data_IF_589473936182
#
_entry.id   IF_589473936182
#
_cell.length_a   1.000
_cell.length_b   1.000
_cell.length_c   1.000
_cell.angle_alpha   90.00
_cell.angle_beta   90.00
_cell.angle_gamma   90.00
#
_symmetry.space_group_name_H-M   'P 1'
#
loop_
_entity.id
_entity.type
_entity.pdbx_description
1 polymer ?
#
# COMPACT_ATOMS: atom_id res chain seq x y z
N UNK A 1 52.22 4.69 -5.34
CA UNK A 1 51.42 5.14 -6.13
C UNK A 1 50.06 5.23 -5.80
N UNK A 2 49.51 5.74 -5.49
CA UNK A 2 48.30 5.50 -4.78
C UNK A 2 47.50 5.25 -5.61
N UNK A 3 47.18 4.38 -6.52
CA UNK A 3 46.28 4.38 -7.41
C UNK A 3 44.63 4.36 -6.57
N UNK A 4 44.23 6.10 -7.09
CA UNK A 4 43.15 6.51 -6.18
C UNK A 4 42.17 5.79 -7.04
N UNK A 5 41.07 5.25 -5.96
CA UNK A 5 40.10 4.67 -6.21
C UNK A 5 39.30 5.49 -7.41
N UNK A 6 38.73 5.44 -8.45
CA UNK A 6 37.98 6.14 -9.71
C UNK A 6 36.50 5.59 -9.13
N UNK A 7 36.09 7.36 -8.42
CA UNK A 7 34.29 7.04 -8.12
C UNK A 7 33.40 6.69 -9.06
N UNK A 8 33.62 6.83 -10.68
CA UNK A 8 33.04 6.64 -11.38
C UNK A 8 32.87 5.04 -11.98
N UNK A 9 34.67 4.44 -12.16
CA UNK A 9 34.46 3.09 -12.41
C UNK A 9 34.03 1.88 -11.19
N UNK A 10 33.91 2.71 -9.80
CA UNK A 10 33.13 1.99 -8.56
C UNK A 10 31.97 1.89 -8.94
N UNK A 11 31.45 2.81 -9.31
CA UNK A 11 29.44 3.40 -9.63
C UNK A 11 29.87 2.11 -11.12
N UNK A 12 30.19 1.75 -12.00
CA UNK A 12 30.15 1.48 -13.03
C UNK A 12 29.66 -0.29 -12.48
N UNK A 13 30.69 -0.62 -11.63
CA UNK A 13 31.07 -2.12 -11.31
C UNK A 13 30.13 -2.31 -9.87
N UNK A 14 29.36 -1.91 -9.15
CA UNK A 14 28.65 -1.61 -8.94
C UNK A 14 27.19 -1.68 -9.49
N UNK A 15 26.93 -1.13 -10.08
CA UNK A 15 25.83 -1.20 -11.13
C UNK A 15 25.72 -2.37 -11.85
N UNK A 16 27.03 -3.03 -12.37
CA UNK A 16 27.04 -4.54 -13.25
C UNK A 16 27.01 -5.50 -12.13
N UNK A 17 27.80 -5.43 -11.08
CA UNK A 17 27.25 -6.64 -9.78
C UNK A 17 25.50 -6.46 -9.47
N UNK A 18 25.13 -5.45 -9.05
CA UNK A 18 23.96 -5.29 -8.80
C UNK A 18 22.69 -6.12 -9.79
N UNK A 19 22.95 -5.67 -11.29
CA UNK A 19 22.40 -6.05 -12.34
C UNK A 19 22.14 -7.17 -13.05
N UNK A 20 23.28 -8.14 -12.49
CA UNK A 20 23.92 -9.35 -12.63
C UNK A 20 23.03 -10.15 -11.65
N UNK A 21 22.66 -9.28 -10.39
CA UNK A 21 22.26 -10.14 -8.88
C UNK A 21 23.51 -10.75 -8.07
N UNK A 22 24.50 -10.19 -8.41
CA UNK A 22 26.21 -10.69 -7.52
C UNK A 22 26.23 -9.77 -6.36
N UNK A 23 24.97 -9.87 -5.47
CA UNK A 23 24.54 -8.57 -4.49
C UNK A 23 25.64 -9.08 -3.52
N UNK A 24 25.96 -10.63 -2.64
CA UNK A 24 26.98 -10.76 -1.85
C UNK A 24 28.40 -9.79 -2.20
N UNK A 25 29.37 -9.95 -3.64
CA UNK A 25 29.86 -9.02 -3.93
C UNK A 25 29.94 -7.86 -4.20
N UNK A 26 28.78 -7.17 -4.20
CA UNK A 26 28.33 -6.05 -4.27
C UNK A 26 28.48 -5.21 -3.02
N UNK A 27 28.21 -6.16 -2.15
CA UNK A 27 27.97 -5.54 -0.92
C UNK A 27 29.15 -5.71 -0.06
N UNK A 28 29.86 -6.70 0.12
CA UNK A 28 31.60 -6.45 0.22
C UNK A 28 32.05 -5.32 -0.18
N UNK A 29 32.09 -5.31 -1.80
CA UNK A 29 32.19 -3.71 -2.59
C UNK A 29 32.30 -2.50 -1.86
N UNK A 30 30.78 -2.58 -1.14
CA UNK A 30 29.82 -1.47 -0.82
C UNK A 30 30.82 -0.86 0.49
N UNK A 31 31.20 -1.99 1.53
CA UNK A 31 32.17 -2.00 2.35
C UNK A 31 33.44 -1.22 2.55
N UNK A 32 34.03 -1.66 1.42
CA UNK A 32 35.14 -1.19 1.12
C UNK A 32 35.49 0.13 0.88
N UNK A 33 34.43 0.70 0.01
CA UNK A 33 33.88 1.88 -0.63
C UNK A 33 33.69 2.94 0.48
N UNK A 34 33.18 2.35 1.73
CA UNK A 34 32.52 3.34 2.87
C UNK A 34 34.02 3.59 3.47
N UNK A 35 34.66 2.43 3.74
CA UNK A 35 35.87 2.77 4.62
C UNK A 35 37.01 3.33 4.02
N UNK A 36 36.88 3.82 2.75
CA UNK A 36 38.01 4.47 2.62
C UNK A 36 38.29 5.56 1.70
N UNK A 37 36.87 6.25 0.89
CA UNK A 37 36.61 7.22 0.77
C UNK A 37 35.67 8.18 0.68
N UNK A 38 36.07 9.78 0.50
CA UNK A 38 34.65 10.16 0.21
C UNK A 38 33.80 10.03 -0.61
N UNK A 39 32.36 9.33 -0.22
CA UNK A 39 31.77 8.98 -1.98
C UNK A 39 31.21 10.72 -2.70
N UNK A 40 31.40 10.02 -4.19
CA UNK A 40 31.00 10.66 -4.98
C UNK A 40 29.44 11.04 -4.81
N UNK A 41 28.02 11.68 -5.33
CA UNK A 41 26.90 11.39 -5.43
C UNK A 41 26.81 9.87 -6.36
N UNK A 42 27.25 9.56 -7.46
CA UNK A 42 27.00 8.28 -8.34
C UNK A 42 27.10 7.46 -7.54
N UNK A 43 28.30 7.05 -6.95
CA UNK A 43 29.24 6.17 -6.23
C UNK A 43 28.04 5.86 -4.92
N UNK A 44 27.50 6.60 -4.29
CA UNK A 44 26.71 6.88 -3.10
C UNK A 44 25.36 6.24 -3.54
N UNK A 45 24.80 6.85 -4.89
CA UNK A 45 23.17 6.26 -5.46
C UNK A 45 23.58 4.83 -6.19
N UNK A 46 24.57 4.28 -6.53
CA UNK A 46 24.52 2.78 -6.29
C UNK A 46 24.50 2.22 -5.95
N UNK A 47 25.67 2.51 -4.61
CA UNK A 47 25.48 1.45 -3.15
C UNK A 47 24.13 1.77 -2.55
N UNK A 48 23.55 2.67 -2.38
CA UNK A 48 21.80 2.90 -2.41
C UNK A 48 20.63 2.07 -2.81
N UNK A 49 21.02 1.66 -4.10
CA UNK A 49 20.16 1.06 -5.20
C UNK A 49 20.52 -0.92 -4.48
N UNK A 50 21.72 -0.89 -3.93
CA UNK A 50 22.26 -1.90 -4.03
C UNK A 50 21.73 -2.64 -2.63
N UNK A 51 21.97 -1.50 -1.41
CA UNK A 51 21.33 -1.88 -0.51
C UNK A 51 19.60 -1.83 -0.06
N UNK A 52 18.89 -1.00 -1.12
CA UNK A 52 17.57 -1.21 -1.26
C UNK A 52 17.14 -2.58 -1.95
N UNK A 53 17.92 -3.39 -2.68
CA UNK A 53 17.47 -4.26 -3.39
C UNK A 53 17.49 -5.83 -2.71
N UNK A 54 19.01 -5.85 -1.88
CA UNK A 54 19.60 -6.52 -1.52
C UNK A 54 19.34 -7.00 -0.11
N UNK A 55 19.05 -6.03 0.39
CA UNK A 55 18.86 -6.09 2.20
C UNK A 55 17.49 -5.47 2.45
N UNK A 56 16.81 -4.54 1.70
CA UNK A 56 15.13 -4.00 2.02
C UNK A 56 14.64 -4.94 1.40
N UNK A 57 14.28 -5.16 0.08
CA UNK A 57 13.51 -5.64 -0.33
C UNK A 57 13.63 -7.49 -0.35
N UNK A 58 14.34 -7.97 -0.27
CA UNK A 58 14.80 -9.18 0.15
C UNK A 58 14.39 -9.44 1.78
N UNK A 59 13.74 -8.78 2.64
CA UNK A 59 13.30 -8.93 3.38
C UNK A 59 12.10 -9.50 3.28
N UNK A 60 11.79 -11.04 4.20
CA UNK A 60 10.99 -11.71 3.40
C UNK A 60 9.28 -11.05 4.38
N UNK A 61 8.59 -12.12 4.23
CA UNK A 61 7.13 -12.11 4.74
C UNK A 61 7.40 -12.41 6.65
N UNK A 62 8.14 -12.95 7.13
CA UNK A 62 8.01 -12.73 8.30
C UNK A 62 8.94 -11.55 9.18
N UNK A 63 9.66 -10.67 8.14
CA UNK A 63 10.63 -9.55 8.57
C UNK A 63 9.20 -8.94 9.39
N UNK A 64 9.74 -8.27 10.41
CA UNK A 64 8.66 -7.43 10.98
C UNK A 64 8.70 -6.11 10.66
N UNK A 65 7.62 -4.83 10.84
CA UNK A 65 7.80 -3.66 10.13
C UNK A 65 9.32 -2.48 11.38
N UNK A 66 9.61 -3.18 12.29
CA UNK A 66 11.07 -2.55 12.83
C UNK A 66 12.05 -2.70 12.48
N UNK A 67 12.35 -3.78 11.77
CA UNK A 67 13.26 -4.96 11.22
C UNK A 67 13.57 -3.73 9.57
N UNK A 68 12.09 -3.41 9.00
CA UNK A 68 11.94 -2.50 7.85
C UNK A 68 12.70 -1.44 8.40
N UNK A 69 11.68 -0.81 9.27
CA UNK A 69 12.39 0.57 9.61
C UNK A 69 14.06 0.69 9.71
N UNK A 70 14.47 -0.06 10.55
CA UNK A 70 15.92 -0.23 10.97
C UNK A 70 16.94 -0.44 9.35
N UNK A 71 16.61 -1.13 8.55
CA UNK A 71 17.00 -1.17 7.10
C UNK A 71 17.14 -0.11 6.67
N UNK A 72 15.47 0.66 6.33
CA UNK A 72 15.70 1.55 5.68
C UNK A 72 16.30 3.10 6.07
N UNK A 73 16.15 2.67 7.42
CA UNK A 73 16.98 4.66 8.43
C UNK A 73 18.15 4.00 8.35
N UNK A 74 18.92 3.32 7.82
CA UNK A 74 20.48 3.06 8.13
C UNK A 74 20.63 2.92 6.40
N UNK A 75 19.81 3.17 5.40
CA UNK A 75 19.88 3.58 4.32
C UNK A 75 20.11 5.16 3.85
N UNK A 76 18.73 5.73 4.31
CA UNK A 76 18.38 7.14 4.61
C UNK A 76 19.60 7.73 4.93
N UNK A 77 20.26 7.41 6.11
CA UNK A 77 21.28 8.11 6.55
C UNK A 77 22.63 8.08 5.44
N UNK A 78 22.59 7.32 4.30
CA UNK A 78 23.74 7.21 2.83
C UNK A 78 23.18 8.71 2.50
N UNK A 79 21.78 9.77 2.60
CA UNK A 79 21.76 10.70 2.19
C UNK A 79 21.17 10.72 0.08
N UNK A 80 20.00 9.91 -0.24
CA UNK A 80 19.47 9.59 -1.04
C UNK A 80 19.72 11.03 -1.87
N UNK A 81 20.27 11.96 -3.18
CA UNK A 81 20.16 12.91 -3.69
C UNK A 81 18.53 12.90 -4.27
N UNK A 82 18.56 11.93 -4.94
CA UNK A 82 17.39 12.06 -5.65
C UNK A 82 15.82 11.11 -5.10
N UNK A 83 14.75 11.28 -5.53
CA UNK A 83 13.20 11.39 -4.42
C UNK A 83 13.17 9.43 -4.82
N UNK A 84 13.55 9.41 -6.17
CA UNK A 84 13.00 7.62 -6.52
C UNK A 84 13.36 6.73 -5.63
N UNK A 85 15.29 6.74 -5.39
CA UNK A 85 15.47 5.79 -4.00
C UNK A 85 14.76 6.13 -2.67
N UNK A 86 14.58 7.70 -2.74
CA UNK A 86 13.82 7.96 -1.19
C UNK A 86 12.21 7.47 -1.05
N UNK A 87 11.46 7.33 -2.21
CA UNK A 87 10.80 7.05 -2.44
C UNK A 87 10.39 5.65 -2.75
N UNK A 88 11.40 4.67 -2.99
CA UNK A 88 11.34 3.05 -3.44
C UNK A 88 11.81 2.68 -1.64
N UNK A 89 12.60 3.12 -0.82
CA UNK A 89 12.65 2.86 0.35
C UNK A 89 11.30 3.21 1.40
N UNK A 90 10.70 4.12 1.60
CA UNK A 90 9.63 4.43 1.42
C UNK A 90 8.52 3.91 1.87
N UNK A 91 8.09 3.36 0.61
CA UNK A 91 7.40 2.51 -0.30
C UNK A 91 7.37 1.26 0.46
N UNK A 92 8.65 0.57 0.75
CA UNK A 92 8.73 -0.80 1.59
C UNK A 92 8.18 -0.67 3.04
N UNK A 93 8.70 0.28 3.64
CA UNK A 93 8.02 0.49 4.93
C UNK A 93 6.49 0.61 4.75
N UNK A 94 5.43 1.38 3.80
CA UNK A 94 4.61 1.77 3.63
C UNK A 94 3.63 0.27 3.62
N UNK A 95 3.91 -0.68 2.64
CA UNK A 95 3.53 -1.84 2.32
C UNK A 95 3.89 -2.82 3.72
N UNK A 96 4.86 -3.22 4.50
CA UNK A 96 4.72 -4.00 5.40
C UNK A 96 4.24 -3.15 6.70
N UNK A 97 4.16 -2.21 7.04
CA UNK A 97 3.40 -1.43 8.07
C UNK A 97 1.89 -1.68 7.61
N UNK A 98 1.19 -1.41 6.44
CA UNK A 98 0.11 -1.56 5.91
C UNK A 98 -0.49 -3.05 6.48
N UNK A 99 0.48 -4.20 5.94
CA UNK A 99 -0.15 -5.69 5.97
C UNK A 99 0.13 -5.97 7.74
N UNK A 100 0.92 -5.81 8.45
CA UNK A 100 0.36 -5.43 10.19
C UNK A 100 -0.17 -4.37 10.58
N UNK A 101 -1.47 -3.85 9.68
CA UNK A 101 -2.17 -2.63 10.32
C UNK A 101 -1.67 -1.73 11.37
N UNK A 102 -0.53 -1.04 11.16
CA UNK A 102 0.21 0.21 11.86
C UNK A 102 0.04 1.38 11.10
N UNK A 103 -0.85 1.78 11.16
CA UNK A 103 -0.93 2.86 10.44
C UNK A 103 -0.30 4.38 10.80
N UNK A 104 -0.10 4.09 11.79
CA UNK A 104 0.65 5.41 12.57
C UNK A 104 1.98 5.05 11.87
N UNK A 105 2.64 4.55 11.91
CA UNK A 105 3.91 4.32 10.84
C UNK A 105 3.62 4.53 9.52
N UNK A 106 2.60 4.49 8.92
CA UNK A 106 2.42 4.29 7.28
C UNK A 106 2.11 5.86 7.51
N UNK A 107 1.12 6.94 8.75
CA UNK A 107 1.85 7.95 8.56
C UNK A 107 2.68 8.93 8.87
N UNK A 108 3.44 8.72 9.56
CA UNK A 108 5.44 8.72 9.74
C UNK A 108 5.94 9.07 8.51
N UNK A 109 5.70 7.76 8.07
CA UNK A 109 6.86 7.66 6.72
C UNK A 109 6.30 8.20 5.46
N UNK A 110 5.02 8.40 5.37
CA UNK A 110 4.50 8.84 4.09
C UNK A 110 4.96 10.14 4.00
N UNK A 111 4.66 11.40 4.96
CA UNK A 111 5.12 12.66 5.35
C UNK A 111 6.70 12.83 5.05
N UNK A 112 7.44 11.59 5.02
CA UNK A 112 8.81 12.17 4.20
C UNK A 112 9.14 12.37 3.29
N UNK A 113 7.86 12.30 2.19
CA UNK A 113 8.34 12.03 0.71
C UNK A 113 7.26 13.57 0.53
N UNK A 114 7.82 14.32 0.19
CA UNK A 114 6.73 15.08 -1.24
C UNK A 114 6.38 14.81 -2.19
N UNK A 115 5.05 14.20 -2.38
CA UNK A 115 4.28 14.20 -3.23
C UNK A 115 4.65 14.53 -4.60
N UNK A 116 5.06 15.91 -4.78
CA UNK A 116 5.04 16.54 -6.04
C UNK A 116 6.23 16.08 -6.88
N UNK A 117 7.36 15.80 -5.60
CA UNK A 117 8.49 15.04 -6.39
C UNK A 117 8.36 13.44 -6.79
N UNK A 118 6.68 13.36 -6.59
CA UNK A 118 6.59 11.77 -7.27
C UNK A 118 6.09 12.08 -8.86
N UNK A 119 6.81 11.26 -9.81
CA UNK A 119 6.21 11.20 -11.05
C UNK A 119 4.57 10.64 -10.76
N UNK A 120 3.92 11.65 -12.11
CA UNK A 120 2.26 11.46 -12.10
C UNK A 120 1.87 10.31 -12.54
N UNK A 121 3.24 9.54 -13.84
CA UNK A 121 2.63 8.73 -14.91
C UNK A 121 2.78 7.55 -14.36
N UNK A 122 1.57 6.67 -15.13
CA UNK A 122 1.31 5.21 -14.56
C UNK A 122 2.09 4.71 -14.35
N UNK A 123 2.87 3.55 -14.17
CA UNK A 123 3.82 2.26 -13.62
C UNK A 123 3.09 1.69 -14.38
N UNK A 124 3.88 0.71 -15.90
CA UNK A 124 3.77 -0.02 -16.59
C UNK A 124 3.95 -1.55 -15.66
N UNK A 125 3.42 -2.52 -15.92
CA UNK A 125 3.68 -3.97 -15.63
C UNK A 125 4.55 -4.70 -16.73
N UNK A 126 5.20 -5.58 -17.11
CA UNK A 126 5.79 -6.63 -17.93
C UNK A 126 5.14 -7.11 -18.87
N UNK A 127 3.61 -6.43 -18.98
CA UNK A 127 3.18 -6.97 -20.03
C UNK A 127 2.32 -5.86 -20.49
N UNK A 128 3.13 -4.57 -20.19
CA UNK A 128 2.45 -3.39 -20.81
C UNK A 128 1.19 -2.68 -20.30
N UNK A 129 0.48 -3.19 -19.35
CA UNK A 129 -0.56 -2.93 -18.71
C UNK A 129 -0.22 -1.77 -17.74
N UNK A 130 -1.22 -0.42 -17.70
CA UNK A 130 -0.80 0.58 -16.86
C UNK A 130 -1.88 0.24 -15.23
N UNK A 131 -0.95 1.01 -14.84
CA UNK A 131 -0.91 0.69 -13.10
C UNK A 131 -1.15 2.05 -12.82
N UNK A 132 -0.97 2.21 -11.23
CA UNK A 132 -0.86 3.31 -10.68
C UNK A 132 0.48 4.07 -10.94
N UNK A 133 0.34 5.44 -10.65
CA UNK A 133 1.45 6.00 -10.36
C UNK A 133 2.03 6.15 -9.15
N UNK A 134 2.98 6.85 -8.60
CA UNK A 134 3.76 6.64 -7.50
C UNK A 134 3.33 7.84 -6.88
N UNK A 135 2.39 8.95 -7.29
CA UNK A 135 2.06 9.79 -7.00
C UNK A 135 0.66 9.61 -6.37
N UNK A 136 -0.01 8.73 -7.47
CA UNK A 136 -1.33 8.11 -6.73
C UNK A 136 -0.95 6.89 -5.87
N UNK A 137 -0.05 6.46 -5.66
CA UNK A 137 0.08 5.71 -4.81
C UNK A 137 0.40 6.52 -3.39
N UNK A 138 1.41 6.96 -3.54
CA UNK A 138 1.52 8.05 -2.17
C UNK A 138 0.13 8.44 -1.64
N UNK A 139 -1.03 9.32 -2.36
CA UNK A 139 -2.09 9.83 -1.63
C UNK A 139 -3.10 8.85 -1.31
N UNK A 140 -2.89 7.25 -2.22
CA UNK A 140 -3.69 6.51 -1.56
C UNK A 140 -3.26 6.24 -0.01
N UNK A 141 -2.28 6.03 0.31
CA UNK A 141 -1.09 5.85 1.91
C UNK A 141 -1.68 6.99 2.54
N UNK A 142 -1.38 7.85 1.96
CA UNK A 142 -1.70 8.89 3.38
C UNK A 142 -2.77 9.62 3.69
N UNK A 143 -4.10 9.49 2.51
CA UNK A 143 -5.52 9.21 2.91
C UNK A 143 -6.29 8.55 3.50
N UNK A 144 -5.21 7.19 3.26
CA UNK A 144 -5.79 6.16 4.60
C UNK A 144 -5.17 5.59 5.47
N UNK A 145 -4.19 6.47 6.30
CA UNK A 145 -3.50 6.87 7.08
C UNK A 145 -4.26 7.74 7.96
N UNK A 146 -4.70 9.03 7.08
CA UNK A 146 -5.54 10.15 8.03
C UNK A 146 -7.07 9.12 8.24
N UNK A 147 -7.62 8.44 7.50
CA UNK A 147 -9.08 7.53 7.74
C UNK A 147 -8.73 7.04 9.08
N UNK A 148 -7.47 6.26 9.28
CA UNK A 148 -7.19 5.19 10.46
C UNK A 148 -7.43 6.03 11.56
N UNK A 149 -5.85 7.26 11.64
CA UNK A 149 -5.25 7.24 12.42
C UNK A 149 -5.20 8.72 12.89
N UNK A 150 -5.70 9.69 11.49
CA UNK A 150 -5.73 11.39 11.77
C UNK A 150 -6.68 11.93 11.55
N UNK A 151 -6.74 12.95 10.58
CA UNK A 151 -7.93 13.84 10.55
C UNK A 151 -8.87 13.40 9.47
N UNK A 152 -9.56 12.74 9.61
CA UNK A 152 -11.13 12.42 8.98
C UNK A 152 -11.32 13.29 7.78
N UNK A 153 -11.93 14.33 8.21
CA UNK A 153 -11.96 15.51 7.28
C UNK A 153 -11.21 15.63 6.09
N UNK A 154 -9.76 15.68 6.62
CA UNK A 154 -9.11 15.73 6.02
C UNK A 154 -9.05 15.25 4.59
N UNK A 155 -8.98 13.79 5.09
CA UNK A 155 -8.99 12.79 3.94
C UNK A 155 -10.51 12.49 3.57
N UNK A 156 -11.33 13.00 4.09
CA UNK A 156 -12.56 13.37 2.74
C UNK A 156 -11.92 14.60 1.78
N UNK A 157 -11.33 15.62 1.93
CA UNK A 157 -11.26 16.25 1.10
C UNK A 157 -10.20 16.28 0.25
N UNK A 158 -9.12 15.54 0.96
CA UNK A 158 -8.21 14.98 -0.39
C UNK A 158 -8.67 13.71 -1.13
N UNK A 159 -9.45 12.75 -0.70
CA UNK A 159 -9.55 11.74 -1.33
C UNK A 159 -10.74 12.47 -2.60
N UNK A 160 -11.34 13.80 -2.37
CA UNK A 160 -12.34 13.86 -3.30
C UNK A 160 -11.58 14.68 -4.41
N UNK A 161 -10.12 15.31 -4.00
CA UNK A 161 -9.61 15.76 -4.70
C UNK A 161 -8.79 14.70 -5.73
N UNK A 162 -7.95 13.98 -4.91
CA UNK A 162 -7.04 12.64 -5.68
C UNK A 162 -8.25 11.77 -6.63
N UNK A 163 -9.46 11.67 -6.39
CA UNK A 163 -10.19 11.31 -7.14
C UNK A 163 -10.56 11.80 -8.36
N UNK A 164 -10.48 13.57 -8.83
CA UNK A 164 -10.43 14.19 -9.91
C UNK A 164 -9.14 14.41 -10.70
N UNK A 165 -7.88 14.11 -9.58
CA UNK A 165 -6.68 14.31 -10.36
C UNK A 165 -6.39 12.94 -10.92
N UNK A 166 -6.83 11.78 -10.39
CA UNK A 166 -6.65 10.23 -10.69
C UNK A 166 -7.98 9.80 -11.43
N UNK A 167 -8.34 10.18 -12.36
CA UNK A 167 -9.86 9.87 -12.42
C UNK A 167 -9.88 7.80 -13.08
N UNK A 168 -8.80 7.34 -13.29
CA UNK A 168 -8.47 6.34 -13.30
C UNK A 168 -8.47 5.07 -12.59
N UNK A 169 -7.95 5.73 -11.23
CA UNK A 169 -8.16 5.02 -10.04
C UNK A 169 -8.98 5.93 -8.96
N UNK A 170 -10.57 6.48 -9.62
CA UNK A 170 -10.87 6.84 -8.98
C UNK A 170 -12.17 6.43 -7.52
N UNK A 171 -12.43 5.14 -8.02
CA UNK A 171 -13.73 4.70 -7.83
C UNK A 171 -12.95 4.04 -6.21
N UNK A 172 -11.59 3.86 -6.33
CA UNK A 172 -10.21 3.52 -5.27
C UNK A 172 -10.81 5.10 -3.94
N UNK A 173 -10.50 5.93 -4.44
CA UNK A 173 -10.62 7.44 -4.12
C UNK A 173 -11.58 7.57 -3.28
N UNK A 174 -12.66 7.39 -3.87
CA UNK A 174 -14.44 7.89 -4.03
C UNK A 174 -14.67 6.80 -2.64
N UNK A 175 -14.04 5.58 -2.82
CA UNK A 175 -13.90 4.58 -1.64
C UNK A 175 -13.46 5.08 -0.16
N UNK A 176 -11.88 5.75 -0.63
CA UNK A 176 -11.36 6.23 0.64
C UNK A 176 -12.35 7.00 1.36
N UNK A 177 -13.03 8.02 0.57
CA UNK A 177 -14.24 9.17 1.45
C UNK A 177 -15.47 8.39 1.80
N UNK A 178 -15.71 7.52 1.26
CA UNK A 178 -16.92 6.71 1.71
C UNK A 178 -16.91 6.55 3.17
N UNK A 179 -15.78 5.95 3.21
CA UNK A 179 -14.64 5.25 4.53
C UNK A 179 -14.52 5.76 5.80
N UNK A 180 -13.93 7.49 5.03
CA UNK A 180 -13.71 8.43 6.09
C UNK A 180 -15.08 9.13 6.81
N UNK A 181 -15.71 9.00 5.86
CA UNK A 181 -17.30 9.43 6.20
C UNK A 181 -18.08 8.61 7.17
N UNK A 182 -18.03 7.14 7.11
CA UNK A 182 -18.57 6.27 8.11
C UNK A 182 -17.62 6.11 8.94
N UNK A 183 -16.17 5.99 9.68
CA UNK A 183 -15.59 7.06 10.79
C UNK A 183 -16.07 7.86 11.23
N UNK A 184 -16.42 8.56 10.54
CA UNK A 184 -17.69 9.84 11.33
C UNK A 184 -18.62 9.85 11.90
N UNK A 185 -19.28 8.66 11.66
CA UNK A 185 -20.30 8.12 11.60
C UNK A 185 -21.27 9.03 10.91
N UNK A 186 -21.10 9.37 9.55
CA UNK A 186 -22.07 9.87 8.40
C UNK A 186 -22.75 9.08 7.73
N UNK A 187 -23.80 8.17 8.41
CA UNK A 187 -23.76 6.66 7.45
C UNK A 187 -24.60 7.39 6.21
N UNK A 188 -25.42 8.10 6.17
CA UNK A 188 -26.52 8.14 4.56
C UNK A 188 -25.34 8.63 3.98
N UNK A 189 -24.24 9.53 4.35
CA UNK A 189 -23.32 9.96 3.15
C UNK A 189 -22.69 8.99 2.66
N UNK A 190 -21.89 8.43 3.47
CA UNK A 190 -21.62 6.75 3.34
C UNK A 190 -22.12 5.62 2.51
N UNK A 191 -23.31 5.81 2.90
CA UNK A 191 -24.51 4.93 1.88
C UNK A 191 -24.63 5.33 0.44
N UNK A 192 -24.40 6.93 0.95
CA UNK A 192 -24.78 7.43 -0.53
C UNK A 192 -23.83 6.96 -1.65
N UNK A 193 -22.71 7.24 -1.09
CA UNK A 193 -21.15 7.34 -2.22
C UNK A 193 -21.05 5.97 -2.33
N UNK A 194 -21.05 4.43 -1.38
CA UNK A 194 -21.02 2.98 -1.62
C UNK A 194 -22.28 2.58 -2.63
N UNK A 195 -23.73 3.41 -2.66
CA UNK A 195 -24.10 2.95 -3.64
C UNK A 195 -24.18 3.50 -4.61
N UNK A 196 -23.66 4.32 -4.71
CA UNK A 196 -23.53 4.96 -6.51
C UNK A 196 -22.25 3.96 -6.79
N UNK A 197 -21.43 3.84 -5.80
CA UNK A 197 -20.08 3.10 -6.56
C UNK A 197 -20.82 1.49 -6.69
N UNK A 198 -21.71 1.14 -6.44
CA UNK A 198 -22.18 -0.33 -6.58
C UNK A 198 -23.17 0.05 -7.78
N UNK A 199 -23.15 0.65 -8.45
CA UNK A 199 -24.22 0.96 -9.97
C UNK A 199 -23.86 0.61 -11.00
N UNK A 200 -22.71 0.23 -10.53
CA UNK A 200 -21.87 -0.11 -11.81
C UNK A 200 -22.24 -1.44 -12.67
N UNK A 201 -21.96 -2.10 -13.85
CA UNK A 201 -22.45 -3.43 -14.52
C UNK A 201 -22.01 -4.39 -13.50
N UNK A 202 -21.17 -4.46 -12.78
CA UNK A 202 -19.82 -5.32 -12.37
C UNK A 202 -19.43 -4.81 -11.44
N UNK A 203 -20.16 -4.22 -9.96
CA UNK A 203 -19.01 -3.97 -8.58
C UNK A 203 -18.25 -4.66 -8.15
N UNK A 204 -16.99 -4.36 -7.99
CA UNK A 204 -15.90 -5.71 -7.19
C UNK A 204 -16.66 -5.80 -5.88
N UNK A 205 -16.25 -6.97 -5.39
CA UNK A 205 -16.84 -8.24 -3.81
C UNK A 205 -16.34 -7.34 -3.01
N UNK A 206 -15.61 -6.42 -2.91
CA UNK A 206 -15.08 -5.67 -1.62
C UNK A 206 -15.79 -4.13 -1.61
N UNK A 207 -16.28 -3.54 -2.66
CA UNK A 207 -16.99 -2.91 -2.48
C UNK A 207 -18.83 -2.64 -1.71
N UNK A 208 -18.54 -4.01 -2.48
CA UNK A 208 -20.13 -4.61 -2.08
C UNK A 208 -20.21 -5.37 -0.54
N UNK A 209 -18.93 -5.73 -0.39
CA UNK A 209 -18.92 -5.72 0.91
C UNK A 209 -18.70 -5.06 1.96
N UNK A 210 -18.07 -3.70 1.87
CA UNK A 210 -18.27 -2.47 2.27
C UNK A 210 -19.50 -2.22 2.55
N UNK A 211 -20.04 -2.09 1.58
CA UNK A 211 -21.27 -1.60 1.21
C UNK A 211 -22.80 -1.75 2.23
N UNK A 212 -22.33 -3.50 2.51
CA UNK A 212 -22.95 -4.46 3.73
C UNK A 212 -22.91 -3.68 5.06
N UNK A 213 -21.50 -3.88 5.22
CA UNK A 213 -21.67 -2.99 6.47
C UNK A 213 -22.00 -1.72 6.49
N UNK A 214 -21.81 -0.71 6.02
CA UNK A 214 -22.60 0.88 5.89
C UNK A 214 -24.28 0.04 6.24
N UNK A 215 -24.68 -0.56 5.75
CA UNK A 215 -26.39 -1.14 5.46
C UNK A 215 -26.24 -1.39 7.14
N UNK A 216 -25.83 -2.66 7.76
CA UNK A 216 -25.16 -3.06 9.00
C UNK A 216 -25.66 -1.77 10.15
N UNK A 217 -24.51 -0.90 9.93
CA UNK A 217 -24.44 0.19 11.01
C UNK A 217 -25.85 1.14 10.72
N UNK A 218 -26.73 1.22 9.57
CA UNK A 218 -28.03 2.34 9.72
C UNK A 218 -29.32 0.71 10.06
N UNK A 219 -28.64 -0.23 10.58
CA UNK A 219 -29.63 -0.85 11.33
C UNK A 219 -30.71 -1.76 10.03
N UNK A 220 -30.15 -2.13 8.71
CA UNK A 220 -30.36 -2.76 8.01
C UNK A 220 -29.99 -4.25 7.52
N UNK A 221 -29.53 -4.57 8.07
CA UNK A 221 -29.33 -6.50 8.21
C UNK A 221 -29.57 -7.29 7.30
N UNK A 222 -30.98 -7.10 7.13
CA UNK A 222 -31.63 -8.01 5.96
C UNK A 222 -30.96 -7.64 4.49
N UNK A 223 -30.78 -6.19 4.47
CA UNK A 223 -30.45 -5.73 3.44
C UNK A 223 -28.49 -5.94 2.77
N UNK A 224 -27.90 -5.59 4.00
CA UNK A 224 -26.67 -6.16 4.34
C UNK A 224 -26.41 -8.09 4.06
N UNK A 225 -26.92 -8.43 4.44
CA UNK A 225 -27.01 -10.09 3.96
C UNK A 225 -27.37 -10.20 2.38
N UNK A 226 -28.11 -9.38 1.85
CA UNK A 226 -28.48 -9.78 0.22
C UNK A 226 -26.78 -9.22 -0.47
N UNK A 227 -26.94 -8.22 0.36
CA UNK A 227 -25.24 -7.35 -0.35
C UNK A 227 -24.04 -8.52 -0.63
N UNK A 228 -23.94 -8.60 0.75
CA UNK A 228 -22.60 -9.65 1.34
C UNK A 228 -22.91 -11.12 0.35
N UNK A 229 -24.41 -11.64 0.54
CA UNK A 229 -24.19 -12.72 -0.53
C UNK A 229 -24.12 -12.54 -2.09
N UNK A 230 -24.39 -11.27 -2.95
CA UNK A 230 -23.78 -10.73 -4.04
C UNK A 230 -22.48 -10.63 -4.15
N UNK A 231 -21.80 -10.04 -2.96
CA UNK A 231 -20.20 -9.61 -3.44
C UNK A 231 -19.57 -11.16 -3.13
N UNK A 232 -19.96 -12.20 -2.41
CA UNK A 232 -19.52 -13.52 -2.58
C UNK A 232 -19.95 -14.27 -3.96
N UNK A 233 -20.58 -14.09 -4.46
CA UNK A 233 -21.21 -14.35 -5.91
C UNK A 233 -20.76 -13.82 -6.90
N UNK A 234 -19.86 -12.80 -6.69
CA UNK A 234 -19.24 -12.01 -8.02
C UNK A 234 -18.19 -12.56 -7.86
N UNK A 235 -16.80 -13.24 -6.86
CA UNK A 235 -15.95 -13.39 -7.01
C UNK A 235 -15.60 -15.55 -7.04
N UNK A 236 -14.51 -15.69 -8.12
CA UNK A 236 -14.04 -16.89 -7.70
C UNK A 236 -13.62 -17.68 -6.82
N UNK A 237 -12.23 -16.77 -6.15
CA UNK A 237 -11.04 -17.66 -5.35
C UNK A 237 -11.94 -17.05 -4.48
N UNK A 238 -12.06 -18.24 -3.84
CA UNK A 238 -12.89 -18.57 -2.28
C UNK A 238 -11.42 -18.52 -1.10
N UNK A 239 -10.29 -18.29 -1.32
CA UNK A 239 -9.45 -17.47 -0.41
C UNK A 239 -9.25 -16.47 -0.55
N UNK A 240 -10.16 -15.16 -1.23
CA UNK A 240 -10.05 -13.79 -0.64
C UNK A 240 -11.45 -13.31 -0.42
N UNK A 241 -12.19 -14.85 -0.11
CA UNK A 241 -13.36 -14.23 0.70
C UNK A 241 -13.50 -14.55 2.33
N UNK A 242 -12.44 -15.41 2.68
CA UNK A 242 -13.07 -16.16 4.10
C UNK A 242 -13.46 -14.84 5.18
N UNK A 243 -12.83 -14.04 4.90
CA UNK A 243 -13.55 -12.71 6.12
C UNK A 243 -15.02 -12.18 5.52
N UNK A 244 -15.31 -12.49 4.28
CA UNK A 244 -16.75 -12.22 4.18
C UNK A 244 -17.55 -13.32 3.93
N UNK A 245 -17.34 -14.84 3.72
CA UNK A 245 -18.02 -15.85 4.31
C UNK A 245 -18.20 -15.99 6.11
N UNK A 246 -17.34 -15.55 6.68
CA UNK A 246 -16.90 -15.56 8.55
C UNK A 246 -18.38 -14.48 8.68
N UNK A 247 -18.16 -13.05 7.58
CA UNK A 247 -19.10 -11.95 8.02
C UNK A 247 -20.64 -12.59 7.86
N UNK A 248 -20.90 -13.15 6.80
CA UNK A 248 -22.14 -13.44 6.60
C UNK A 248 -22.63 -14.42 7.51
N UNK A 249 -21.94 -15.82 8.26
CA UNK A 249 -22.32 -16.36 9.27
C UNK A 249 -22.39 -15.69 10.31
N UNK A 250 -22.01 -14.71 10.53
CA UNK A 250 -21.88 -13.84 11.88
C UNK A 250 -23.41 -12.89 11.90
N UNK A 251 -23.52 -12.61 10.43
CA UNK A 251 -24.79 -11.95 10.49
C UNK A 251 -25.90 -12.85 10.10
N UNK A 252 -26.08 -14.17 9.75
CA UNK A 252 -27.05 -15.14 9.47
C UNK A 252 -27.34 -15.28 11.51
N UNK A 253 -26.60 -15.41 12.35
CA UNK A 253 -26.71 -15.81 13.18
C UNK A 253 -27.20 -14.81 14.21
N UNK A 254 -27.24 -13.46 13.94
CA UNK A 254 -28.06 -12.03 14.77
C UNK A 254 -28.82 -12.01 13.75
N UNK A 255 -29.40 -12.76 12.62
CA UNK A 255 -30.69 -12.71 11.87
C UNK A 255 -31.75 -14.03 12.53
N UNK A 256 -30.91 -15.07 13.53
CA UNK A 256 -31.95 -16.11 13.97
C UNK A 256 -31.92 -17.17 12.85
N UNK A 257 -30.53 -17.41 12.28
CA UNK A 257 -30.71 -18.17 10.95
C UNK A 257 -29.47 -19.18 11.09
N UNK A 258 -29.97 -20.11 12.46
CA UNK A 258 -29.12 -21.13 12.52
C UNK A 258 -28.04 -21.74 11.81
N UNK A 259 -29.20 -22.35 11.05
CA UNK A 259 -28.28 -23.31 10.42
C UNK A 259 -27.63 -22.52 8.44
N UNK A 260 -27.97 -21.58 8.37
CA UNK A 260 -26.88 -20.20 7.57
C UNK A 260 -25.63 -20.14 8.40
N UNK A 261 -26.12 -19.83 9.33
CA UNK A 261 -24.75 -19.60 9.88
C UNK A 261 -23.54 -20.10 10.37
N UNK A 262 -24.30 -21.80 10.77
CA UNK A 262 -23.38 -23.01 10.83
C UNK A 262 -22.96 -23.28 9.65
N UNK A 263 -23.36 -23.42 8.70
CA UNK A 263 -22.98 -23.28 7.26
C UNK A 263 -22.02 -22.53 6.92
N UNK A 264 -21.68 -21.75 7.10
CA UNK A 264 -20.87 -20.69 6.72
C UNK A 264 -19.99 -20.32 7.83
N UNK A 265 -20.13 -20.90 9.17
CA UNK A 265 -18.77 -20.59 10.06
C UNK A 265 -18.18 -21.67 9.84
N UNK A 266 -18.72 -23.30 9.65
CA UNK A 266 -18.30 -24.12 9.69
C UNK A 266 -16.98 -24.34 8.28
N UNK A 267 -16.97 -23.34 7.09
CA UNK A 267 -16.08 -23.34 6.39
C UNK A 267 -14.87 -21.69 6.42
N UNK A 268 -14.75 -21.91 7.92
CA UNK A 268 -13.88 -20.57 8.00
C UNK A 268 -13.67 -21.01 9.26
#
# INVERSE_FOLDING_TARGET
>A
MADGFDPFAAAGLLQCLRKQGHFEEALEFCTDIFSGHELNDWCRNEAIWTLIQRKLEKLGESATVDEYVGVAESILALDPVDSAPKWRIVRQILKAAKSGGKWDIVAQWVSRVDPEALSPEPMKDDSGREGWSDQAVWHNYHIRSLVETGDKEHAISLAAAAAERFPRQRTFFERLHALATLRLSRLSEAESIYARLCKSARPEWWILHEYAQVLRELNRPKEALSVMCKAALSHKKLEMLVSLISDIGFLCHELTMEQEARNHLIFC
#
